data_IF_708685410492
#
_entry.id   IF_708685410492
#
_cell.length_a   1.000
_cell.length_b   1.000
_cell.length_c   1.000
_cell.angle_alpha   90.00
_cell.angle_beta   90.00
_cell.angle_gamma   90.00
#
_symmetry.space_group_name_H-M   'P 1'
#
loop_
_entity.id
_entity.type
_entity.pdbx_description
1 polymer ?
#
# COMPACT_ATOMS: atom_id res chain seq x y z
N UNK A 1 33.94 -67.24 14.81
CA UNK A 1 34.30 -66.11 15.64
C UNK A 1 35.07 -65.07 15.50
N UNK A 2 33.65 -64.12 16.07
CA UNK A 2 33.48 -62.40 15.64
C UNK A 2 33.20 -62.29 16.66
N UNK A 3 34.44 -61.43 17.70
CA UNK A 3 33.86 -60.35 18.75
C UNK A 3 32.91 -59.21 17.91
N UNK A 4 31.90 -58.87 18.79
CA UNK A 4 31.55 -57.43 18.80
C UNK A 4 32.00 -56.58 19.79
N UNK A 5 31.95 -55.03 19.53
CA UNK A 5 32.32 -54.19 20.61
C UNK A 5 31.40 -53.83 21.52
N UNK A 6 31.68 -54.09 23.29
CA UNK A 6 30.65 -53.32 24.06
C UNK A 6 30.80 -51.50 24.12
N UNK A 7 29.48 -51.27 23.55
CA UNK A 7 29.51 -49.69 24.06
C UNK A 7 29.01 -49.21 25.07
N UNK A 8 30.09 -48.40 26.14
CA UNK A 8 29.73 -48.28 27.19
C UNK A 8 29.22 -46.87 27.20
N UNK A 9 27.51 -46.74 27.66
CA UNK A 9 26.96 -45.13 27.70
C UNK A 9 27.51 -44.85 29.51
N UNK A 10 27.63 -43.82 28.86
CA UNK A 10 28.54 -42.85 30.15
C UNK A 10 27.29 -41.75 30.57
N UNK A 11 26.17 -42.09 31.66
CA UNK A 11 25.18 -40.82 31.27
C UNK A 11 25.49 -40.44 32.65
N UNK A 12 25.66 -38.93 32.01
CA UNK A 12 25.85 -37.45 32.86
C UNK A 12 24.61 -36.99 33.14
N UNK A 13 24.64 -36.92 34.28
CA UNK A 13 22.98 -36.34 34.96
C UNK A 13 23.49 -34.96 35.28
N UNK A 14 23.00 -34.04 34.43
CA UNK A 14 22.95 -32.49 34.57
C UNK A 14 22.52 -32.47 35.34
N UNK A 15 22.11 -31.88 37.07
CA UNK A 15 21.12 -31.45 37.74
C UNK A 15 20.77 -30.12 37.19
N UNK A 16 19.93 -29.48 36.58
CA UNK A 16 19.32 -28.15 36.47
C UNK A 16 18.75 -27.59 37.69
N UNK A 17 19.29 -26.80 38.46
CA UNK A 17 19.13 -25.92 39.44
C UNK A 17 18.38 -24.63 38.51
N UNK A 18 16.82 -24.01 38.25
CA UNK A 18 16.01 -23.50 38.29
C UNK A 18 16.12 -22.32 39.02
N UNK A 19 16.80 -21.60 38.23
CA UNK A 19 16.62 -20.37 38.89
C UNK A 19 15.15 -19.69 38.28
N UNK A 20 14.33 -19.66 39.63
CA UNK A 20 13.33 -18.53 39.01
C UNK A 20 13.89 -17.44 39.08
N UNK A 21 13.35 -17.19 37.54
CA UNK A 21 13.65 -15.54 36.96
C UNK A 21 12.07 -14.60 37.62
N UNK A 22 12.32 -13.62 38.31
CA UNK A 22 11.47 -12.87 38.84
C UNK A 22 10.58 -12.64 37.37
N UNK A 23 9.19 -12.62 37.82
CA UNK A 23 7.98 -12.11 36.15
C UNK A 23 8.69 -10.72 35.64
N UNK A 24 8.98 -10.41 34.68
CA UNK A 24 9.02 -9.03 34.19
C UNK A 24 8.17 -8.16 34.76
N UNK A 25 8.93 -7.00 35.60
CA UNK A 25 7.96 -5.49 36.06
C UNK A 25 6.82 -5.37 34.72
N UNK A 26 5.85 -5.46 34.93
CA UNK A 26 4.82 -4.80 34.27
C UNK A 26 5.30 -3.46 33.50
N UNK A 27 5.88 -3.31 32.27
CA UNK A 27 5.49 -1.85 31.91
C UNK A 27 4.75 -0.89 32.89
N UNK A 28 5.19 0.36 33.73
CA UNK A 28 4.32 0.99 34.77
C UNK A 28 3.33 1.70 33.28
N UNK A 29 1.96 1.29 33.26
CA UNK A 29 0.52 2.15 32.99
C UNK A 29 1.26 3.34 32.48
N UNK A 30 0.95 4.22 31.29
CA UNK A 30 1.48 5.72 31.45
C UNK A 30 0.29 6.13 31.78
N UNK A 31 0.37 7.28 32.47
CA UNK A 31 -0.12 8.23 33.30
C UNK A 31 -1.39 8.08 32.83
N UNK A 32 -2.75 8.58 32.92
CA UNK A 32 -4.08 8.83 32.14
C UNK A 32 -3.91 10.11 31.82
N UNK A 33 -3.27 11.31 32.01
CA UNK A 33 -2.94 12.29 32.18
C UNK A 33 -2.22 13.26 30.46
N UNK A 34 -1.53 12.32 30.09
CA UNK A 34 -0.58 12.96 28.75
C UNK A 34 -1.74 13.16 27.64
N UNK A 35 -1.73 14.13 27.45
CA UNK A 35 -2.53 14.62 26.09
C UNK A 35 -2.15 13.50 25.12
N UNK A 36 -2.80 12.88 23.85
CA UNK A 36 -3.05 12.23 23.18
C UNK A 36 -2.11 12.82 22.49
N UNK A 37 -1.16 12.53 21.31
CA UNK A 37 0.01 13.89 20.57
C UNK A 37 -1.15 14.15 19.40
N UNK A 38 -0.60 15.36 18.97
CA UNK A 38 -1.82 15.61 18.02
C UNK A 38 -1.55 14.57 16.66
N UNK A 39 -2.40 14.17 15.88
CA UNK A 39 -2.70 13.71 14.57
C UNK A 39 -1.17 14.24 13.57
N UNK A 40 -0.16 13.28 12.85
CA UNK A 40 0.47 13.58 11.82
C UNK A 40 -0.56 14.01 11.29
N UNK A 41 0.61 15.45 10.56
CA UNK A 41 -0.09 16.26 9.66
C UNK A 41 -0.11 15.38 7.86
N UNK A 42 -1.19 15.74 7.89
CA UNK A 42 -1.63 15.44 6.09
C UNK A 42 -1.51 16.59 5.05
N UNK A 43 -0.87 16.33 4.15
CA UNK A 43 -0.22 17.47 2.93
C UNK A 43 -1.20 16.90 2.17
N UNK A 44 -2.23 17.64 1.61
CA UNK A 44 -3.27 17.67 0.55
C UNK A 44 -2.83 18.47 -0.93
N UNK A 45 -1.83 18.97 -1.08
CA UNK A 45 -1.33 19.26 -1.98
C UNK A 45 0.54 19.60 -2.17
N UNK A 46 1.15 19.57 -3.32
CA UNK A 46 2.58 19.85 -3.38
C UNK A 46 3.11 21.44 -2.44
N UNK A 47 2.53 22.30 -2.63
CA UNK A 47 3.02 23.60 -2.23
C UNK A 47 3.36 23.48 -0.48
N UNK A 48 2.57 22.94 0.35
CA UNK A 48 2.66 22.90 1.20
C UNK A 48 3.42 21.61 1.99
N UNK A 49 4.01 20.56 0.90
CA UNK A 49 4.55 19.33 1.34
C UNK A 49 5.63 19.80 1.79
N UNK A 50 6.42 20.77 1.31
CA UNK A 50 7.59 20.83 1.56
C UNK A 50 8.97 20.61 0.94
N UNK A 51 9.99 20.17 1.60
CA UNK A 51 11.48 19.68 1.03
C UNK A 51 11.27 18.07 0.50
N UNK A 52 11.32 17.31 2.00
CA UNK A 52 11.09 15.93 1.90
C UNK A 52 10.49 15.26 0.93
N UNK A 53 9.06 16.06 0.49
CA UNK A 53 8.02 16.07 -0.99
C UNK A 53 8.82 15.84 -1.65
N UNK A 54 9.66 16.64 -2.43
CA UNK A 54 10.42 16.93 -3.15
C UNK A 54 11.43 16.18 -3.49
N UNK A 55 12.04 15.38 -2.55
CA UNK A 55 12.82 14.29 -2.54
C UNK A 55 12.57 13.00 -2.66
N UNK A 56 11.12 12.51 -2.06
CA UNK A 56 10.33 11.54 -2.42
C UNK A 56 9.83 11.05 -3.40
N UNK A 57 9.57 9.99 -4.00
CA UNK A 57 9.61 9.65 -5.35
C UNK A 57 10.34 8.28 -6.01
N UNK A 58 9.91 8.15 -7.39
CA UNK A 58 11.05 7.17 -7.70
C UNK A 58 11.51 7.99 -8.91
N UNK A 59 12.95 6.94 -9.04
CA UNK A 59 14.14 7.11 -9.77
C UNK A 59 14.53 6.00 -10.56
N UNK A 60 15.08 6.49 -11.88
CA UNK A 60 15.28 5.29 -12.77
C UNK A 60 16.75 5.99 -13.07
N UNK A 61 17.20 4.65 -13.40
CA UNK A 61 18.62 5.02 -13.84
C UNK A 61 19.50 4.19 -15.00
N UNK A 62 20.16 3.97 -15.45
CA UNK A 62 21.05 2.83 -16.56
C UNK A 62 21.92 3.32 -17.06
N UNK A 63 23.45 2.13 -16.74
CA UNK A 63 24.63 2.12 -17.25
C UNK A 63 24.59 0.89 -18.42
N UNK A 64 25.02 1.15 -19.42
CA UNK A 64 25.03 -0.33 -20.17
C UNK A 64 24.42 -1.08 -20.06
N UNK A 65 24.33 -2.29 -19.66
CA UNK A 65 23.15 -3.41 -19.47
C UNK A 65 22.44 -3.42 -17.58
N UNK A 66 23.43 -2.38 -17.13
CA UNK A 66 22.28 -2.09 -15.82
C UNK A 66 21.39 -1.13 -15.77
N UNK A 67 20.20 -1.58 -15.44
CA UNK A 67 18.99 -0.78 -15.29
C UNK A 67 18.30 -1.08 -13.66
N UNK A 68 18.81 0.04 -12.92
CA UNK A 68 18.29 0.37 -11.54
C UNK A 68 16.82 1.07 -11.24
N UNK A 69 16.17 0.83 -10.11
CA UNK A 69 14.66 1.62 -10.21
C UNK A 69 14.88 1.65 -8.65
N UNK A 70 14.81 2.92 -8.20
CA UNK A 70 14.79 3.46 -7.05
C UNK A 70 13.14 4.03 -6.30
N UNK A 71 12.89 3.95 -5.75
CA UNK A 71 11.67 4.26 -4.38
C UNK A 71 12.32 4.81 -3.24
N UNK A 72 12.22 6.35 -3.44
CA UNK A 72 12.63 7.01 -2.11
C UNK A 72 11.69 7.96 -1.32
N UNK A 73 11.31 7.28 -0.06
CA UNK A 73 9.91 7.45 1.33
C UNK A 73 10.68 8.28 2.20
N UNK A 74 9.86 9.63 2.55
CA UNK A 74 10.14 10.57 3.30
C UNK A 74 9.40 9.80 4.96
N UNK A 75 10.04 9.64 5.52
CA UNK A 75 10.04 8.99 6.90
C UNK A 75 10.00 10.59 8.03
N UNK A 76 9.19 11.95 7.47
CA UNK A 76 9.61 12.65 8.42
C UNK A 76 10.74 13.00 9.76
N UNK A 77 11.08 13.09 10.42
CA UNK A 77 11.69 12.72 11.79
C UNK A 77 13.07 11.94 11.63
N UNK A 78 12.25 10.86 11.09
CA UNK A 78 13.37 9.58 10.84
C UNK A 78 14.44 9.69 9.60
N UNK A 79 14.11 10.67 8.73
CA UNK A 79 14.40 10.91 7.44
C UNK A 79 13.99 10.48 6.35
N UNK A 80 15.35 9.87 5.77
CA UNK A 80 14.08 8.68 4.74
C UNK A 80 15.00 7.31 4.18
N UNK A 81 14.03 6.61 3.49
CA UNK A 81 14.63 4.98 3.08
C UNK A 81 14.75 5.19 1.67
N UNK A 82 15.53 4.58 0.77
CA UNK A 82 15.68 4.44 -0.53
C UNK A 82 15.44 3.18 -0.50
N UNK A 83 14.35 2.33 -1.79
CA UNK A 83 14.57 0.84 -1.58
C UNK A 83 14.88 0.66 -3.49
N UNK A 84 15.94 -0.29 -3.56
CA UNK A 84 16.73 -0.10 -4.92
C UNK A 84 16.36 -1.59 -5.09
N UNK A 85 15.72 -1.55 -6.34
CA UNK A 85 15.41 -2.18 -7.62
C UNK A 85 16.14 -2.72 -8.50
N UNK A 86 16.49 -4.28 -9.08
CA UNK A 86 17.11 -4.48 -10.69
C UNK A 86 15.66 -4.73 -11.73
N UNK A 87 16.47 -4.28 -12.42
CA UNK A 87 16.04 -4.06 -13.95
C UNK A 87 14.69 -3.00 -14.03
N UNK A 88 14.22 -2.33 -13.09
CA UNK A 88 13.01 -1.63 -13.34
C UNK A 88 12.70 -1.01 -11.69
N UNK A 89 11.18 -0.54 -12.06
CA UNK A 89 10.49 -0.53 -10.80
C UNK A 89 9.05 -1.74 -10.77
N UNK A 90 9.21 -1.46 -9.59
CA UNK A 90 7.36 -2.36 -8.84
C UNK A 90 6.63 -2.08 -10.52
N UNK A 91 6.12 -3.37 -11.54
CA UNK A 91 5.16 -3.15 -12.73
C UNK A 91 5.87 -2.49 -13.99
N UNK A 92 7.45 -2.32 -13.80
CA UNK A 92 7.99 -2.04 -14.99
C UNK A 92 8.98 -2.15 -14.62
N UNK A 93 9.33 -3.33 -15.28
CA UNK A 93 10.99 -4.35 -15.58
C UNK A 93 11.32 -4.67 -14.22
N UNK A 94 11.19 -4.68 -13.01
CA UNK A 94 11.24 -5.45 -11.53
C UNK A 94 11.73 -6.52 -11.41
N UNK A 95 12.64 -7.32 -11.67
CA UNK A 95 12.10 -8.59 -11.70
C UNK A 95 11.95 -9.64 -10.25
N UNK A 96 11.28 -8.79 -9.85
CA UNK A 96 10.68 -9.50 -8.44
C UNK A 96 11.53 -10.38 -7.39
N UNK A 97 13.30 -10.13 -7.53
CA UNK A 97 14.11 -10.50 -6.30
C UNK A 97 13.74 -9.54 -5.59
N UNK A 98 14.20 -9.54 -4.16
CA UNK A 98 13.92 -9.13 -2.80
C UNK A 98 14.70 -7.72 -2.84
N UNK A 99 14.16 -6.30 -3.05
CA UNK A 99 15.11 -5.20 -3.40
C UNK A 99 16.09 -4.87 -1.69
N UNK A 100 16.96 -4.17 -2.33
CA UNK A 100 17.55 -3.48 -1.18
C UNK A 100 17.18 -2.34 -0.89
N UNK A 101 17.53 -2.11 0.65
CA UNK A 101 17.01 -0.80 1.27
C UNK A 101 17.99 -0.25 2.22
N UNK A 102 17.80 1.35 2.11
CA UNK A 102 19.00 1.80 3.12
C UNK A 102 18.25 2.71 3.65
N UNK A 103 18.92 3.35 4.69
CA UNK A 103 18.64 4.49 5.12
C UNK A 103 19.05 5.95 5.12
N UNK A 104 18.57 7.05 4.76
CA UNK A 104 19.23 8.25 4.41
C UNK A 104 18.56 9.25 5.46
N UNK A 105 19.42 10.68 5.23
CA UNK A 105 18.98 11.68 5.87
C UNK A 105 19.58 12.86 5.18
N UNK A 106 19.36 13.74 5.25
CA UNK A 106 19.28 15.38 4.81
C UNK A 106 21.26 15.96 5.54
N UNK A 107 21.88 15.81 4.45
CA UNK A 107 23.13 16.16 4.74
C UNK A 107 23.08 17.79 3.81
N UNK A 108 23.36 19.20 4.64
CA UNK A 108 23.28 20.61 3.68
C UNK A 108 22.03 20.22 3.16
N UNK A 109 22.54 20.57 1.46
CA UNK A 109 21.64 20.94 0.92
C UNK A 109 21.20 19.34 -0.19
N UNK A 110 21.34 18.33 0.70
CA UNK A 110 20.92 17.25 -0.52
C UNK A 110 20.99 15.65 1.18
N UNK A 111 20.39 15.28 0.29
CA UNK A 111 19.73 14.24 1.32
C UNK A 111 20.99 12.80 0.20
N UNK A 112 21.45 11.90 1.65
CA UNK A 112 22.64 11.13 1.26
C UNK A 112 22.09 9.81 1.97
N UNK A 113 21.88 8.54 1.41
CA UNK A 113 22.54 7.45 1.74
C UNK A 113 23.62 6.43 1.46
N UNK A 114 23.81 5.79 2.84
CA UNK A 114 25.21 5.05 2.85
C UNK A 114 25.07 3.42 2.80
N UNK A 115 25.11 2.42 2.20
CA UNK A 115 25.23 1.26 2.40
C UNK A 115 26.57 0.71 3.35
N UNK A 116 26.45 -0.25 4.14
CA UNK A 116 27.19 -0.96 4.76
C UNK A 116 28.34 -1.49 3.30
N UNK A 117 28.50 -1.58 2.74
CA UNK A 117 29.40 -1.82 1.49
C UNK A 117 29.82 -0.48 1.02
N UNK A 118 29.64 0.48 1.31
CA UNK A 118 30.07 1.95 1.09
C UNK A 118 29.55 2.32 -0.69
N UNK A 119 28.44 1.74 -1.01
CA UNK A 119 27.39 1.79 -2.11
C UNK A 119 27.20 3.59 -1.38
N UNK A 120 26.77 4.42 -2.04
CA UNK A 120 25.97 5.74 -2.21
C UNK A 120 25.17 6.47 -3.00
N UNK A 121 24.24 7.01 -2.46
CA UNK A 121 23.08 7.50 -3.42
C UNK A 121 23.18 9.28 -2.97
N UNK A 122 23.15 10.09 -3.73
CA UNK A 122 22.84 11.25 -3.35
C UNK A 122 21.72 11.87 -3.89
N UNK A 123 20.72 12.56 -3.72
CA UNK A 123 19.65 13.56 -4.31
C UNK A 123 20.13 14.78 -3.47
N UNK A 124 19.98 15.83 -4.54
CA UNK A 124 19.74 17.66 -4.06
C UNK A 124 18.30 17.87 -3.91
N UNK A 125 18.21 18.84 -3.06
CA UNK A 125 16.83 19.22 -2.67
C UNK A 125 16.13 19.37 -3.50
N UNK A 126 15.93 19.41 -4.98
CA UNK A 126 14.92 19.36 -6.04
C UNK A 126 14.56 18.66 -6.09
N UNK A 127 15.02 17.26 -5.81
CA UNK A 127 14.31 16.13 -5.99
C UNK A 127 14.29 15.73 -7.57
N UNK A 128 15.31 16.30 -8.49
CA UNK A 128 15.29 16.02 -9.81
C UNK A 128 15.89 15.00 -10.34
N UNK A 129 17.55 14.63 -9.69
CA UNK A 129 17.85 14.08 -10.20
C UNK A 129 18.95 13.19 -8.86
N UNK A 130 19.46 12.13 -8.79
CA UNK A 130 20.28 11.44 -7.74
C UNK A 130 21.79 10.72 -8.07
N UNK A 131 22.29 11.17 -8.13
CA UNK A 131 24.24 10.49 -8.14
C UNK A 131 23.94 8.75 -7.50
N UNK A 132 24.42 7.83 -8.08
CA UNK A 132 24.86 7.09 -7.18
C UNK A 132 26.50 6.15 -7.44
N UNK A 133 26.90 5.82 -6.69
CA UNK A 133 28.18 5.60 -6.76
C UNK A 133 28.64 4.20 -5.92
N UNK A 134 29.01 3.20 -6.56
CA UNK A 134 29.74 1.90 -5.66
C UNK A 134 30.92 2.29 -4.83
N UNK A 135 31.48 1.22 -4.27
CA UNK A 135 32.51 1.20 -3.70
C UNK A 135 34.20 1.56 -4.16
N UNK A 136 33.77 1.38 -5.75
CA UNK A 136 35.09 2.30 -6.13
C UNK A 136 34.90 3.46 -7.03
N UNK A 137 33.96 4.12 -6.64
CA UNK A 137 33.43 5.42 -7.14
C UNK A 137 33.07 5.48 -8.36
N UNK A 138 32.85 4.60 -9.22
CA UNK A 138 31.99 4.53 -10.54
C UNK A 138 30.69 5.25 -10.12
N UNK A 139 30.10 5.66 -10.41
CA UNK A 139 28.69 6.60 -10.53
C UNK A 139 27.93 6.03 -11.80
N UNK A 140 26.38 6.47 -11.40
CA UNK A 140 25.38 6.37 -12.57
C UNK A 140 24.86 7.11 -11.63
N UNK A 141 23.75 8.15 -13.20
CA UNK A 141 23.08 8.53 -12.76
C UNK A 141 21.40 8.47 -12.89
N UNK A 142 20.91 8.83 -11.95
CA UNK A 142 18.84 8.80 -11.56
C UNK A 142 18.30 9.62 -12.27
N UNK A 143 17.20 9.80 -12.98
CA UNK A 143 16.36 10.82 -13.27
C UNK A 143 15.45 10.65 -12.57
N UNK A 144 14.25 11.55 -11.81
CA UNK A 144 12.92 11.14 -11.32
C UNK A 144 11.83 11.03 -12.39
N UNK A 145 11.32 10.14 -12.07
CA UNK A 145 9.95 9.81 -12.88
C UNK A 145 8.68 9.64 -12.27
N UNK A 146 7.96 10.37 -13.06
CA UNK A 146 6.64 10.29 -12.55
C UNK A 146 5.70 9.66 -13.56
N UNK A 147 5.16 8.42 -13.27
CA UNK A 147 4.42 7.51 -13.75
C UNK A 147 2.60 7.80 -13.90
N UNK A 148 1.89 7.35 -14.59
CA UNK A 148 0.47 7.38 -14.59
C UNK A 148 0.31 6.12 -14.86
N UNK A 149 -1.21 6.10 -14.18
CA UNK A 149 -1.91 4.73 -14.89
C UNK A 149 -2.09 4.75 -16.17
N UNK A 150 -2.15 3.96 -16.67
CA UNK A 150 -2.64 3.60 -18.05
C UNK A 150 -4.60 4.02 -18.54
N UNK A 151 -4.91 3.67 -17.25
CA UNK A 151 -6.56 4.03 -17.03
C UNK A 151 -6.96 5.23 -16.12
N UNK A 152 -5.94 5.99 -15.58
CA UNK A 152 -6.30 7.27 -15.18
C UNK A 152 -6.99 8.30 -16.43
N UNK A 153 -8.20 8.97 -16.28
CA UNK A 153 -8.84 9.67 -16.79
C UNK A 153 -9.72 8.47 -17.82
N UNK A 154 -9.74 7.85 -17.45
CA UNK A 154 -10.50 6.45 -18.50
C UNK A 154 -12.34 6.85 -18.20
N UNK A 155 -12.63 6.91 -19.43
CA UNK A 155 -13.88 7.73 -19.51
C UNK A 155 -15.12 6.11 -19.23
N UNK A 156 -16.33 6.50 -18.09
CA UNK A 156 -17.19 5.56 -17.99
C UNK A 156 -17.79 4.81 -19.74
N UNK A 157 -17.36 3.27 -19.79
CA UNK A 157 -18.16 2.87 -20.82
C UNK A 157 -19.64 2.67 -20.79
N UNK A 158 -19.94 2.96 -22.59
CA UNK A 158 -21.87 3.28 -22.45
C UNK A 158 -22.13 2.43 -21.49
N UNK A 159 -23.25 2.63 -20.84
CA UNK A 159 -24.22 1.63 -19.89
C UNK A 159 -23.59 1.60 -18.67
N UNK A 160 -22.09 2.23 -18.14
CA UNK A 160 -21.78 2.89 -16.93
C UNK A 160 -22.71 3.11 -15.80
N UNK A 161 -22.84 3.07 -14.65
CA UNK A 161 -23.24 4.05 -14.05
C UNK A 161 -22.13 4.57 -13.33
N UNK A 162 -22.28 6.25 -13.58
CA UNK A 162 -21.33 6.53 -13.30
C UNK A 162 -22.09 6.73 -11.25
N UNK A 163 -20.85 6.37 -10.43
CA UNK A 163 -21.44 6.96 -9.37
C UNK A 163 -20.23 8.58 -8.68
N UNK A 164 -19.60 9.33 -9.25
CA UNK A 164 -18.98 10.26 -9.08
C UNK A 164 -18.08 10.94 -10.43
N UNK A 165 -18.37 12.12 -11.23
CA UNK A 165 -17.29 12.20 -11.82
C UNK A 165 -16.77 14.11 -11.61
N UNK A 166 -17.22 14.53 -10.29
CA UNK A 166 -16.90 15.72 -9.86
C UNK A 166 -18.50 16.45 -10.35
N UNK A 167 -18.92 16.36 -10.58
CA UNK A 167 -20.07 17.42 -11.00
C UNK A 167 -21.44 17.32 -9.99
N UNK A 168 -21.22 16.12 -9.22
CA UNK A 168 -22.57 16.09 -7.94
C UNK A 168 -22.39 14.78 -7.67
N UNK A 169 -23.16 14.86 -6.31
CA UNK A 169 -22.99 13.44 -5.12
C UNK A 169 -24.20 12.97 -5.56
N UNK A 170 -25.03 12.81 -6.34
CA UNK A 170 -26.47 12.55 -6.18
C UNK A 170 -26.44 11.27 -6.54
N UNK A 171 -25.48 10.26 -6.91
CA UNK A 171 -25.53 8.60 -6.61
C UNK A 171 -24.74 8.40 -5.13
N UNK A 172 -24.37 9.27 -4.50
CA UNK A 172 -24.38 8.67 -2.99
C UNK A 172 -24.91 8.93 -1.65
N UNK A 173 -25.06 8.23 -0.65
CA UNK A 173 -25.69 8.65 0.57
C UNK A 173 -24.02 8.93 1.17
N UNK A 174 -24.30 10.24 1.75
CA UNK A 174 -23.05 10.89 2.73
C UNK A 174 -22.28 11.64 1.90
N UNK A 175 -22.37 11.80 0.45
CA UNK A 175 -21.85 12.13 -0.32
C UNK A 175 -20.98 13.44 0.37
N UNK A 176 -20.07 13.98 -0.04
CA UNK A 176 -19.44 15.16 0.30
C UNK A 176 -18.22 15.48 -0.68
N UNK A 177 -18.21 17.08 -1.54
CA UNK A 177 -16.96 17.59 -2.40
C UNK A 177 -16.33 18.31 -2.11
N UNK A 178 -14.78 18.55 -2.27
CA UNK A 178 -14.20 19.66 -1.91
C UNK A 178 -14.09 20.58 -3.18
N UNK A 179 -14.17 21.75 -2.76
CA UNK A 179 -13.56 22.81 -4.08
C UNK A 179 -13.17 22.95 -5.17
N UNK A 180 -12.12 21.33 -5.22
CA UNK A 180 -11.20 21.23 -6.46
C UNK A 180 -12.06 19.90 -7.16
N UNK A 181 -13.28 19.68 -6.24
CA UNK A 181 -14.44 18.77 -7.19
C UNK A 181 -14.11 17.42 -6.64
N UNK A 182 -13.17 17.22 -5.41
CA UNK A 182 -12.76 15.83 -5.28
C UNK A 182 -13.53 15.32 -4.41
N UNK A 183 -14.10 13.90 -4.14
CA UNK A 183 -14.72 13.04 -3.03
C UNK A 183 -13.91 13.26 -2.23
N UNK A 184 -14.93 13.24 -0.96
CA UNK A 184 -14.01 12.94 0.39
C UNK A 184 -14.46 11.60 0.75
N UNK A 185 -13.52 10.71 1.24
CA UNK A 185 -13.36 9.46 1.89
C UNK A 185 -15.45 9.74 3.31
N UNK A 186 -15.75 8.42 2.75
CA UNK A 186 -17.11 8.02 3.74
C UNK A 186 -18.40 7.50 2.79
N UNK A 187 -18.53 7.99 2.08
CA UNK A 187 -19.54 7.12 1.34
C UNK A 187 -20.10 6.24 0.61
N UNK A 188 -21.38 5.69 0.73
CA UNK A 188 -21.51 4.44 -0.36
C UNK A 188 -22.45 4.42 -1.44
N UNK A 189 -22.24 4.18 -2.74
CA UNK A 189 -23.63 3.97 -3.50
C UNK A 189 -24.67 3.78 -2.86
N UNK A 190 -25.65 5.10 -3.85
CA UNK A 190 -27.42 4.65 -3.11
C UNK A 190 -27.47 2.93 -4.42
N UNK A 191 -26.97 2.96 -4.98
CA UNK A 191 -27.61 1.78 -6.01
C UNK A 191 -26.80 0.30 -5.23
N UNK A 192 -26.69 -0.51 -5.33
CA UNK A 192 -26.18 -2.07 -4.83
C UNK A 192 -25.97 -2.60 -5.76
N UNK A 193 -24.80 -3.28 -6.01
CA UNK A 193 -24.56 -4.15 -7.14
C UNK A 193 -24.08 -5.62 -6.88
N UNK A 194 -24.42 -6.70 -7.87
CA UNK A 194 -23.76 -7.81 -7.89
C UNK A 194 -22.21 -8.04 -8.29
N UNK A 195 -22.73 -8.89 -9.41
CA UNK A 195 -21.25 -9.05 -10.35
C UNK A 195 -21.22 -7.52 -11.24
N UNK A 196 -19.88 -6.84 -10.84
CA UNK A 196 -19.91 -6.17 -11.73
C UNK A 196 -18.19 -5.70 -11.91
N UNK A 197 -17.72 -4.54 -12.57
CA UNK A 197 -16.41 -4.29 -12.71
C UNK A 197 -16.52 -2.82 -12.15
N UNK A 198 -15.81 -2.54 -11.56
CA UNK A 198 -15.23 -1.15 -10.89
C UNK A 198 -14.03 -0.63 -11.55
N UNK A 199 -14.35 0.87 -11.61
CA UNK A 199 -13.40 2.09 -11.68
C UNK A 199 -13.25 2.78 -10.72
N UNK A 200 -11.75 3.16 -10.19
CA UNK A 200 -11.58 4.40 -8.87
C UNK A 200 -10.62 4.96 -9.13
N UNK A 201 -11.19 5.83 -9.11
CA UNK A 201 -9.51 6.69 -9.13
C UNK A 201 -9.30 7.79 -7.61
N UNK A 202 -7.83 7.64 -7.08
CA UNK A 202 -7.68 7.84 -5.55
C UNK A 202 -6.10 8.51 -5.37
N UNK A 203 -6.21 9.88 -4.31
CA UNK A 203 -5.08 10.25 -4.35
C UNK A 203 -4.87 10.40 -3.02
N UNK A 204 -4.29 9.92 -2.49
CA UNK A 204 -3.39 9.63 -1.25
C UNK A 204 -2.60 11.12 -0.68
N UNK A 205 -3.04 11.49 0.60
CA UNK A 205 -2.13 12.61 1.33
C UNK A 205 -0.80 12.40 1.52
N UNK A 206 0.36 13.05 1.42
CA UNK A 206 1.78 12.91 1.66
C UNK A 206 1.93 13.01 3.50
N UNK A 207 2.12 12.10 4.19
CA UNK A 207 1.93 11.92 5.24
C UNK A 207 3.64 11.23 5.90
N UNK A 208 4.72 12.43 6.30
CA UNK A 208 5.91 11.88 6.27
C UNK A 208 5.79 11.05 7.68
N UNK A 209 5.46 11.22 8.79
CA UNK A 209 5.57 11.30 10.12
C UNK A 209 4.29 10.07 10.29
N UNK A 210 3.39 9.97 9.78
CA UNK A 210 2.27 8.46 9.66
C UNK A 210 3.05 7.14 9.40
N UNK A 211 2.76 6.14 9.91
CA UNK A 211 3.16 4.95 9.49
C UNK A 211 1.75 3.76 10.01
N UNK A 212 2.08 2.86 8.84
CA UNK A 212 1.17 1.81 8.87
C UNK A 212 -0.22 2.65 8.29
N UNK A 213 -1.27 1.63 9.12
CA UNK A 213 -2.40 1.93 9.23
C UNK A 213 -3.36 3.20 9.59
N UNK A 214 -2.16 4.07 9.71
CA UNK A 214 -2.56 5.50 10.10
C UNK A 214 -1.75 6.63 9.01
N UNK A 215 -1.09 5.96 7.74
CA UNK A 215 -0.68 6.74 6.93
C UNK A 215 -1.66 6.63 5.58
N UNK A 216 -2.48 7.62 5.61
CA UNK A 216 -3.03 7.94 4.09
C UNK A 216 -4.58 6.62 3.96
N UNK A 217 -4.51 6.40 4.80
CA UNK A 217 -5.66 5.09 4.80
C UNK A 217 -7.23 5.14 4.33
N UNK A 218 -7.78 4.37 3.62
CA UNK A 218 -9.17 4.14 2.82
C UNK A 218 -9.16 2.92 2.56
N UNK A 219 -10.06 2.85 1.84
CA UNK A 219 -10.75 1.17 1.16
C UNK A 219 -11.97 1.35 0.83
N UNK A 220 -11.55 0.69 -0.92
CA UNK A 220 -12.52 0.05 -1.49
C UNK A 220 -13.27 -0.84 -1.20
N UNK A 221 -14.81 -0.47 -0.39
CA UNK A 221 -15.60 -1.73 -0.17
C UNK A 221 -16.66 -2.38 -1.31
N UNK A 222 -16.50 -3.84 -1.75
CA UNK A 222 -17.23 -4.38 -2.34
C UNK A 222 -18.33 -4.76 -1.46
N UNK A 223 -19.76 -4.52 -2.52
CA UNK A 223 -20.84 -5.00 -1.52
C UNK A 223 -20.91 -4.50 0.05
N UNK A 224 -19.98 -3.26 0.24
CA UNK A 224 -19.50 -3.37 1.59
C UNK A 224 -19.53 -4.39 2.68
N UNK A 225 -18.69 -5.39 1.96
CA UNK A 225 -17.98 -7.30 2.36
C UNK A 225 -16.77 -6.82 2.06
N UNK A 226 -16.04 -6.73 1.63
CA UNK A 226 -14.78 -6.95 0.60
C UNK A 226 -14.34 -5.45 0.49
N UNK A 227 -12.86 -5.71 1.54
CA UNK A 227 -11.93 -4.52 1.06
C UNK A 227 -11.26 -4.67 0.26
N UNK A 228 -10.99 -3.59 -1.24
CA UNK A 228 -9.47 -3.50 -1.85
C UNK A 228 -8.99 -2.10 -0.89
N UNK A 229 -8.11 -2.44 -0.26
CA UNK A 229 -7.27 -2.03 0.66
C UNK A 229 -6.92 -0.20 -0.02
N UNK A 230 -6.58 0.32 0.10
CA UNK A 230 -6.12 1.88 0.00
C UNK A 230 -5.04 2.41 1.31
N UNK A 231 -3.85 2.67 1.24
CA UNK A 231 -3.03 3.17 2.06
C UNK A 231 -1.74 3.76 1.41
N UNK A 232 -1.17 4.27 1.69
CA UNK A 232 0.27 4.74 1.70
C UNK A 232 1.36 3.90 1.77
N UNK A 233 1.16 2.79 1.24
CA UNK A 233 2.13 1.72 1.01
C UNK A 233 3.82 1.90 -0.02
N UNK A 234 4.13 3.04 -0.19
CA UNK A 234 4.62 3.51 -1.25
C UNK A 234 5.84 2.78 -0.93
N UNK A 235 6.69 1.96 -1.29
CA UNK A 235 8.57 1.46 -1.36
C UNK A 235 7.88 0.52 0.26
N UNK A 236 6.93 0.27 0.39
CA UNK A 236 6.68 -1.13 1.16
C UNK A 236 6.55 -2.40 0.49
N UNK A 237 6.71 -3.88 0.95
CA UNK A 237 6.49 -5.27 0.35
C UNK A 237 5.15 -5.22 -0.67
N UNK A 238 4.07 -4.98 0.06
CA UNK A 238 2.55 -5.20 -0.77
C UNK A 238 2.61 -6.46 0.30
N UNK A 239 2.38 -5.88 1.55
CA UNK A 239 1.33 -7.32 2.25
C UNK A 239 -0.20 -7.11 1.84
N UNK A 240 -0.61 -8.00 3.08
CA UNK A 240 -2.05 -8.05 2.78
C UNK A 240 -2.95 -7.02 3.00
N UNK A 241 -2.68 -6.64 4.32
CA UNK A 241 -2.70 -5.32 4.93
C UNK A 241 -2.33 -3.45 4.23
N UNK A 242 -1.74 -3.63 3.52
CA UNK A 242 -1.16 -2.51 2.73
C UNK A 242 -1.65 -2.17 1.12
N UNK A 243 -1.54 -1.22 0.32
CA UNK A 243 -2.26 -0.48 -0.70
C UNK A 243 -2.41 -1.86 -1.40
N UNK A 244 -3.52 -1.95 -2.17
CA UNK A 244 -4.17 -3.20 -3.17
C UNK A 244 -4.53 -4.92 -2.82
N UNK A 245 -4.19 -4.60 -1.16
CA UNK A 245 -4.42 -6.14 -0.39
C UNK A 245 -5.88 -6.24 -0.57
N UNK A 246 -6.66 -7.12 -0.80
CA UNK A 246 -7.82 -7.64 -0.26
C UNK A 246 -7.37 -7.86 1.38
N UNK A 247 -8.45 -7.02 2.07
CA UNK A 247 -7.90 -6.82 3.67
C UNK A 247 -7.87 -8.10 4.52
N UNK A 248 -6.91 -8.17 4.66
CA UNK A 248 -6.05 -9.59 5.98
C UNK A 248 -6.71 -10.79 4.80
N UNK A 249 -6.98 -11.04 3.52
CA UNK A 249 -7.13 -12.37 3.04
C UNK A 249 -6.05 -12.53 2.31
N UNK A 250 -5.77 -11.67 1.41
CA UNK A 250 -4.88 -11.77 0.03
C UNK A 250 -3.71 -10.51 -0.32
N UNK A 251 -2.53 -10.91 -0.40
CA UNK A 251 -1.70 -9.69 -0.29
C UNK A 251 -1.54 -9.89 -1.84
N UNK A 252 -1.26 -8.58 -2.65
CA UNK A 252 -0.90 -7.92 -3.88
C UNK A 252 0.23 -8.89 -4.74
N UNK A 253 0.29 -9.40 -5.57
CA UNK A 253 1.39 -9.98 -6.36
C UNK A 253 2.81 -9.11 -6.30
N UNK A 254 2.48 -7.61 -6.69
CA UNK A 254 3.01 -6.58 -6.76
C UNK A 254 2.70 -5.35 -5.99
N UNK A 255 3.54 -5.11 -5.73
CA UNK A 255 3.20 -3.27 -4.51
C UNK A 255 3.54 -2.45 -6.21
N UNK A 256 2.02 -1.88 -5.94
CA UNK A 256 1.99 -1.18 -7.43
C UNK A 256 1.98 0.63 -6.83
N UNK A 257 1.30 0.59 -5.64
CA UNK A 257 0.97 2.33 -5.00
C UNK A 257 2.54 3.06 -5.25
N UNK A 258 1.83 4.07 -6.07
CA UNK A 258 2.85 5.48 -6.48
C UNK A 258 2.73 6.55 -5.02
N UNK A 259 3.58 7.13 -5.19
CA UNK A 259 4.37 8.04 -4.17
C UNK A 259 2.64 9.22 -4.00
N UNK A 260 2.52 9.16 -2.46
CA UNK A 260 1.64 10.22 -2.78
C UNK A 260 1.77 11.54 -3.24
N UNK A 261 0.24 11.94 -3.18
CA UNK A 261 -0.07 13.53 -4.42
C UNK A 261 0.15 12.98 -5.91
N UNK A 262 0.40 11.66 -6.14
CA UNK A 262 -0.03 11.16 -7.41
C UNK A 262 -1.37 10.55 -7.60
N UNK A 263 -1.82 10.48 -8.73
CA UNK A 263 -3.30 9.56 -8.56
C UNK A 263 -3.29 8.00 -9.25
N UNK A 264 -3.74 7.56 -8.65
CA UNK A 264 -3.78 6.04 -8.44
C UNK A 264 -5.07 5.40 -9.40
N UNK A 265 -5.23 4.33 -9.78
CA UNK A 265 -6.52 3.71 -10.29
C UNK A 265 -6.63 2.59 -9.81
N UNK A 266 -7.72 2.17 -9.37
CA UNK A 266 -7.95 0.48 -9.41
C UNK A 266 -9.42 -0.08 -10.57
N UNK A 267 -8.88 -0.78 -11.13
CA UNK A 267 -9.62 -1.39 -12.38
C UNK A 267 -10.27 -3.15 -11.21
N UNK A 268 -11.21 -3.07 -10.95
CA UNK A 268 -12.27 -4.40 -10.60
C UNK A 268 -12.84 -4.95 -10.76
N UNK A 269 -12.43 -6.28 -11.38
CA UNK A 269 -14.05 -6.97 -12.18
C UNK A 269 -14.32 -8.05 -10.83
N UNK A 270 -15.38 -8.45 -10.59
CA UNK A 270 -16.09 -8.85 -8.88
C UNK A 270 -16.88 -9.97 -9.64
N UNK A 271 -16.84 -10.24 -8.86
CA UNK A 271 -18.27 -11.56 -8.47
C UNK A 271 -18.56 -12.16 -7.13
N UNK A 272 -19.83 -11.51 -7.16
CA UNK A 272 -20.13 -11.61 -5.81
C UNK A 272 -20.55 -13.24 -5.48
N UNK A 273 -20.30 -13.40 -4.00
CA UNK A 273 -20.47 -14.70 -3.80
C UNK A 273 -22.05 -15.82 -3.85
N UNK A 274 -22.06 -16.53 -3.86
CA UNK A 274 -22.87 -17.30 -4.48
C UNK A 274 -24.00 -18.15 -2.76
N UNK A 275 -25.26 -17.94 -3.15
CA UNK A 275 -26.13 -18.54 -1.80
C UNK A 275 -27.37 -19.31 -2.45
N UNK A 276 -27.41 -20.57 -1.85
CA UNK A 276 -28.59 -21.24 -2.43
C UNK A 276 -30.17 -20.63 -1.64
N UNK A 277 -31.15 -21.23 -1.73
CA UNK A 277 -32.22 -20.55 -1.45
C UNK A 277 -32.87 -20.93 -0.11
N UNK A 278 -31.44 -21.34 0.96
CA UNK A 278 -31.95 -21.78 2.32
C UNK A 278 -30.86 -21.07 2.71
N UNK A 279 -30.72 -20.04 2.33
CA UNK A 279 -29.11 -18.76 2.44
C UNK A 279 -27.92 -19.13 2.63
N UNK A 280 -27.89 -20.87 2.28
CA UNK A 280 -26.24 -21.17 2.98
C UNK A 280 -25.33 -21.04 1.37
N UNK A 281 -24.10 -20.37 1.99
CA UNK A 281 -23.02 -20.13 0.58
C UNK A 281 -22.85 -21.29 -0.26
N UNK A 282 -22.65 -21.23 -1.71
CA UNK A 282 -22.24 -22.25 -2.57
C UNK A 282 -21.04 -21.49 -3.61
N UNK A 283 -20.90 -20.94 -3.17
CA UNK A 283 -19.60 -19.92 -4.15
C UNK A 283 -19.72 -18.90 -3.37
N UNK A 284 -17.86 -18.91 -3.36
CA UNK A 284 -16.76 -17.59 -2.53
C UNK A 284 -17.13 -16.36 -3.86
N UNK A 285 -17.39 -15.79 -3.53
CA UNK A 285 -16.58 -14.17 -3.92
C UNK A 285 -15.47 -14.50 -4.79
N UNK A 286 -15.42 -13.51 -5.70
CA UNK A 286 -14.14 -13.38 -6.39
C UNK A 286 -13.67 -12.00 -6.90
N UNK A 287 -12.30 -11.80 -7.09
CA UNK A 287 -11.88 -10.37 -7.65
C UNK A 287 -10.59 -10.80 -8.08
N UNK A 288 -10.51 -9.92 -9.82
CA UNK A 288 -9.77 -9.43 -10.48
C UNK A 288 -9.67 -8.30 -10.19
N UNK A 289 -8.17 -7.88 -9.46
CA UNK A 289 -7.81 -6.31 -9.65
C UNK A 289 -6.41 -5.54 -9.81
N UNK A 290 -7.01 -4.44 -10.77
CA UNK A 290 -5.88 -3.71 -11.35
C UNK A 290 -5.18 -3.03 -10.50
N UNK A 291 -4.27 -2.21 -10.19
CA UNK A 291 -3.33 -1.31 -9.75
C UNK A 291 -2.68 -0.63 -10.36
N UNK A 292 -2.94 0.93 -10.96
CA UNK A 292 -2.37 1.27 -11.77
C UNK A 292 -1.85 0.73 -13.38
N UNK A 293 -3.57 -0.25 -13.68
CA UNK A 293 -3.21 -1.00 -14.66
C UNK A 293 -2.89 -2.17 -14.70
N UNK A 294 -1.38 -2.82 -13.63
CA UNK A 294 -0.88 -3.87 -13.49
C UNK A 294 -2.35 -4.69 -12.54
N UNK A 295 -2.10 -5.88 -13.73
CA UNK A 295 -3.07 -7.17 -12.36
C UNK A 295 -2.23 -7.41 -10.77
N UNK A 296 -3.02 -6.92 -10.11
CA UNK A 296 -2.24 -7.92 -8.47
C UNK A 296 -2.90 -8.21 -7.88
N UNK A 297 -3.70 -8.53 -8.51
CA UNK A 297 -5.33 -10.13 -8.45
C UNK A 297 -5.51 -10.66 -9.59
N UNK A 298 -5.43 -12.00 -9.48
CA UNK A 298 -5.85 -12.67 -11.04
C UNK A 298 -6.99 -13.74 -10.13
N UNK A 299 -8.27 -13.22 -10.34
CA UNK A 299 -9.63 -14.21 -10.09
C UNK A 299 -9.28 -14.83 -8.98
N UNK A 300 -8.83 -13.89 -7.62
CA UNK A 300 -8.53 -14.59 -6.48
C UNK A 300 -9.92 -14.92 -5.68
N UNK A 301 -10.14 -16.10 -5.19
CA UNK A 301 -11.31 -16.20 -4.17
C UNK A 301 -11.03 -15.61 -2.75
N UNK A 302 -12.59 -14.63 -1.84
CA UNK A 302 -12.10 -14.35 -1.29
C UNK A 302 -13.55 -15.04 -0.18
N UNK A 303 -12.95 -15.98 0.90
CA UNK A 303 -13.99 -16.57 1.67
C UNK A 303 -14.74 -16.60 2.65
N UNK A 304 -14.90 -15.01 2.86
CA UNK A 304 -15.29 -14.49 3.82
C UNK A 304 -15.11 -12.76 3.94
N UNK A 305 -15.41 -12.33 3.79
CA UNK A 305 -15.85 -10.62 4.29
C UNK A 305 -14.11 -10.12 4.62
N UNK A 306 -14.15 -8.96 4.86
CA UNK A 306 -12.55 -8.43 5.09
C UNK A 306 -12.86 -7.82 6.52
N UNK A 307 -12.17 -7.38 7.25
CA UNK A 307 -12.54 -6.68 8.64
C UNK A 307 -13.22 -5.19 8.14
N UNK A 308 -14.02 -4.84 9.10
CA UNK A 308 -15.00 -3.80 8.90
C UNK A 308 -16.41 -3.90 7.66
N UNK A 309 -15.94 -5.12 6.87
CA UNK A 309 -17.01 -5.37 6.30
C UNK A 309 -18.36 -5.87 7.23
N UNK A 310 -19.69 -6.19 6.32
CA UNK A 310 -20.87 -6.76 6.44
C UNK A 310 -20.72 -7.88 6.73
N UNK A 311 -21.69 -8.64 7.27
CA UNK A 311 -22.10 -9.95 6.58
C UNK A 311 -22.27 -10.35 5.48
N UNK A 312 -21.69 -11.38 5.14
CA UNK A 312 -22.49 -12.04 3.33
C UNK A 312 -23.98 -12.50 3.43
N UNK A 313 -24.49 -12.31 2.39
CA UNK A 313 -26.13 -12.77 2.19
C UNK A 313 -25.79 -12.68 0.74
N UNK A 314 -27.09 -13.08 0.32
CA UNK A 314 -27.83 -13.34 -1.11
C UNK A 314 -28.20 -12.09 -1.82
N UNK A 315 -27.83 -10.93 -1.01
CA UNK A 315 -28.25 -9.86 -1.45
C UNK A 315 -27.43 -9.05 -2.07
N UNK A 316 -27.96 -8.04 -2.96
CA UNK A 316 -27.06 -7.02 -3.52
C UNK A 316 -26.26 -6.00 -2.46
N UNK A 317 -24.97 -5.36 -2.61
CA UNK A 317 -24.64 -4.54 -1.62
C UNK A 317 -24.26 -3.43 -2.00
N UNK A 318 -23.86 -2.38 -1.34
CA UNK A 318 -23.44 -1.02 -1.80
C UNK A 318 -22.11 -1.15 -2.08
N UNK A 319 -21.05 0.30 -2.90
CA UNK A 319 -19.86 0.16 -3.03
C UNK A 319 -19.76 1.35 -1.85
N UNK A 320 -18.49 1.08 -1.07
CA UNK A 320 -18.39 2.02 0.16
C UNK A 320 -16.68 2.68 -0.30
N UNK A 321 -16.77 3.53 -0.26
CA UNK A 321 -15.31 4.71 -0.69
C UNK A 321 -14.77 4.59 1.49
N UNK A 322 -13.90 4.32 2.38
CA UNK A 322 -13.89 4.29 3.55
C UNK A 322 -13.46 5.29 3.96
N UNK A 323 -14.01 5.91 4.98
CA UNK A 323 -12.93 6.57 6.03
C UNK A 323 -12.95 6.32 7.27
N UNK A 324 -11.31 6.43 7.42
CA UNK A 324 -10.52 6.35 8.05
C UNK A 324 -9.44 6.71 8.90
N UNK A 325 -9.94 7.79 8.85
CA UNK A 325 -10.10 9.73 9.40
C UNK A 325 -8.76 10.43 8.54
N UNK A 326 -8.25 9.92 7.53
CA UNK A 326 -7.15 10.18 6.42
C UNK A 326 -7.64 11.21 5.32
N UNK A 327 -7.65 12.24 4.95
CA UNK A 327 -7.85 13.09 4.23
C UNK A 327 -7.40 12.32 2.55
N UNK A 328 -7.93 11.59 2.57
CA UNK A 328 -7.70 10.36 1.15
C UNK A 328 -9.03 10.96 -0.21
N UNK A 329 -8.68 11.11 -1.28
CA UNK A 329 -9.53 11.99 -1.88
C UNK A 329 -9.97 11.09 -3.72
N UNK A 330 -11.11 10.73 -4.12
CA UNK A 330 -11.28 9.79 -4.90
C UNK A 330 -11.97 11.06 -6.18
N UNK A 331 -11.79 10.52 -7.41
CA UNK A 331 -12.53 11.09 -8.69
C UNK A 331 -13.01 9.87 -9.67
N UNK A 332 -13.76 10.41 -10.94
CA UNK A 332 -13.94 9.22 -11.91
C UNK A 332 -14.25 7.78 -11.11
N UNK A 333 -15.05 8.10 -10.39
CA UNK A 333 -15.95 6.22 -10.03
C UNK A 333 -17.09 5.85 -10.62
N UNK A 334 -16.33 4.57 -11.31
CA UNK A 334 -17.87 4.32 -11.90
C UNK A 334 -18.04 2.47 -12.03
N UNK A 335 -19.39 2.14 -12.57
CA UNK A 335 -19.90 0.89 -12.08
C UNK A 335 -20.06 -0.07 -13.72
N UNK A 336 -20.17 -0.57 -13.88
CA UNK A 336 -20.95 -1.42 -15.23
C UNK A 336 -21.24 -2.73 -14.17
N UNK A 337 -22.12 -3.08 -14.80
CA UNK A 337 -23.29 -4.50 -14.18
C UNK A 337 -22.90 -5.67 -15.29
N UNK A 338 -22.86 -6.45 -14.42
CA UNK A 338 -22.39 -8.00 -15.40
C UNK A 338 -24.00 -8.46 -15.38
#
# INVERSE_FOLDING_TARGET
>A
MKLAPFAIALAFAISLTTFAADPPKDPKTPSANAAKPPPPKAFINEAEAGADFKVQGEYLGETGDLKLGIQVIALGKEGFRAVVYRDGLPGDGWNGKDPRQVNGKWEGDSVKFTTDDNHTLVIDKNGQSAVGANEKNETMDFKKVNRKSPTEGAKAPAGAIVIFDGTNVDELNGGKMDERHLLLVGPTSKRKFNDCTIHAEFILPFMPDARGQGRANSGVYLQNRYEVQVLDSFGLKGENNECGGIYTKAAPSVNMCYPPLQWQTYDIDFTAAKFDKDGKKTANAKATVKHNGVTIHDNVEINDKTGGGQAEGPTPGVIQLQNHGNPVFFRNVWVVEK
#
